data_IF_923523939147
#
_entry.id   IF_923523939147
#
_cell.length_a   1.000
_cell.length_b   1.000
_cell.length_c   1.000
_cell.angle_alpha   90.00
_cell.angle_beta   90.00
_cell.angle_gamma   90.00
#
_symmetry.space_group_name_H-M   'P 1'
#
loop_
_entity.id
_entity.type
_entity.pdbx_description
1 polymer ?
#
# COMPACT_ATOMS: atom_id res chain seq x y z
N UNK A 1 -2.52 15.57 -2.88
CA UNK A 1 -2.68 14.10 -1.84
C UNK A 1 -1.38 14.10 -1.85
N UNK A 2 -0.91 12.98 -0.85
CA UNK A 2 0.02 12.66 0.08
C UNK A 2 0.53 11.03 -0.65
N UNK A 3 2.19 10.84 -0.72
CA UNK A 3 2.55 9.80 -0.83
C UNK A 3 2.64 9.03 0.36
N UNK A 4 2.11 7.93 0.22
CA UNK A 4 2.46 6.73 1.12
C UNK A 4 3.51 5.59 1.01
N UNK A 5 4.08 5.27 1.83
CA UNK A 5 5.04 3.96 1.68
C UNK A 5 4.25 2.84 3.13
N UNK A 6 3.32 1.91 2.32
CA UNK A 6 2.84 1.15 3.22
C UNK A 6 3.54 -0.54 3.36
N UNK A 7 4.49 -0.92 4.29
CA UNK A 7 4.56 -2.54 4.57
C UNK A 7 3.73 -3.24 5.81
N UNK A 8 3.54 -4.38 5.72
CA UNK A 8 3.19 -5.40 6.18
C UNK A 8 4.31 -6.63 7.06
N UNK A 9 4.73 -7.23 7.64
CA UNK A 9 5.25 -8.24 8.58
C UNK A 9 4.46 -9.28 8.63
N UNK A 10 2.89 -9.43 8.94
CA UNK A 10 1.93 -10.55 9.02
C UNK A 10 1.76 -11.69 8.03
N UNK A 11 1.95 -11.17 6.73
CA UNK A 11 1.65 -12.10 5.35
C UNK A 11 3.11 -11.74 4.79
N UNK A 12 4.07 -12.94 5.31
CA UNK A 12 5.15 -12.73 4.71
C UNK A 12 5.52 -14.56 4.29
N UNK A 13 4.59 -14.56 3.52
CA UNK A 13 4.69 -16.44 2.60
C UNK A 13 5.01 -15.62 1.32
N UNK A 14 4.67 -16.65 0.42
CA UNK A 14 4.72 -16.49 -0.66
C UNK A 14 3.62 -16.08 -1.42
N UNK A 15 3.38 -15.09 -2.75
CA UNK A 15 2.33 -14.87 -3.41
C UNK A 15 1.67 -13.46 -2.07
N UNK A 16 2.48 -12.88 -1.30
CA UNK A 16 1.92 -12.18 -0.61
C UNK A 16 2.75 -10.92 -0.63
N UNK A 17 2.26 -9.30 -0.63
CA UNK A 17 3.27 -8.18 -0.68
C UNK A 17 3.77 -7.58 0.77
N UNK A 18 5.38 -7.23 0.31
CA UNK A 18 5.73 -6.61 1.34
C UNK A 18 5.97 -5.23 1.77
N UNK A 19 5.79 -4.77 0.56
CA UNK A 19 5.25 -3.04 0.54
C UNK A 19 5.10 -2.63 -0.60
N UNK A 20 4.51 -1.31 -0.52
CA UNK A 20 3.63 -0.42 -1.90
C UNK A 20 3.82 0.66 -1.69
N UNK A 21 3.94 1.71 -2.47
CA UNK A 21 3.71 3.12 -2.43
C UNK A 21 2.16 3.45 -3.04
N UNK A 22 1.59 4.22 -2.40
CA UNK A 22 0.73 4.61 -3.15
C UNK A 22 0.08 5.80 -2.84
N UNK A 23 -0.69 6.52 -4.00
CA UNK A 23 -1.50 8.21 -3.41
C UNK A 23 -2.64 7.81 -2.69
N UNK A 24 -3.08 9.03 -1.25
CA UNK A 24 -4.04 8.55 -0.68
C UNK A 24 -3.55 10.21 -0.20
N UNK A 25 -4.81 10.41 0.47
CA UNK A 25 -5.65 11.84 1.06
C UNK A 25 -4.83 11.90 2.50
N UNK A 26 -4.70 10.53 3.28
CA UNK A 26 -4.61 10.54 4.60
C UNK A 26 -3.99 9.07 4.50
N UNK A 27 -3.57 9.27 5.76
CA UNK A 27 -3.15 7.72 6.21
C UNK A 27 -4.09 6.64 6.05
N UNK A 28 -5.63 6.68 6.85
CA UNK A 28 -6.06 5.59 6.75
C UNK A 28 -6.81 5.21 5.53
N UNK A 29 -6.99 6.63 4.70
CA UNK A 29 -7.61 5.90 3.12
C UNK A 29 -6.13 5.45 2.54
N UNK A 30 -4.69 5.45 2.78
CA UNK A 30 -3.53 5.03 2.63
C UNK A 30 -4.13 3.43 2.93
N UNK A 31 -4.30 3.23 4.02
CA UNK A 31 -4.21 2.04 4.70
C UNK A 31 -5.41 0.85 4.19
N UNK A 32 -6.15 1.66 3.31
CA UNK A 32 -7.68 0.95 2.55
C UNK A 32 -7.40 0.76 1.11
N UNK A 33 -6.33 1.13 0.90
CA UNK A 33 -5.83 0.86 -0.63
C UNK A 33 -6.02 -0.25 -1.00
N UNK A 34 -6.97 -0.16 -2.59
CA UNK A 34 -7.34 -2.08 -3.29
C UNK A 34 -6.56 -2.39 -4.22
N UNK A 35 -5.73 -3.16 -3.74
CA UNK A 35 -4.73 -4.25 -4.80
C UNK A 35 -5.44 -4.52 -5.57
N UNK A 36 -5.28 -4.70 -7.37
CA UNK A 36 -6.05 -6.02 -7.86
C UNK A 36 -4.89 -7.64 -7.37
N UNK A 37 -5.33 -7.60 -6.26
CA UNK A 37 -5.24 -9.25 -5.58
C UNK A 37 -5.78 -9.48 -4.82
N UNK A 38 -5.86 -11.24 -4.39
CA UNK A 38 -6.78 -11.63 -3.40
C UNK A 38 -6.66 -10.64 -1.88
N UNK A 39 -7.52 -10.81 -1.39
CA UNK A 39 -7.50 -10.10 -0.12
C UNK A 39 -6.02 -10.72 0.88
N UNK A 40 -6.21 -11.89 0.77
CA UNK A 40 -4.97 -12.60 1.75
C UNK A 40 -3.37 -11.99 1.56
N UNK A 41 -3.61 -11.53 0.70
CA UNK A 41 -2.02 -10.48 -0.40
C UNK A 41 -1.23 -9.50 0.95
N UNK A 42 -2.72 -8.75 1.23
CA UNK A 42 -2.52 -8.16 2.51
C UNK A 42 -2.84 -7.95 4.08
N UNK A 43 -2.27 -7.71 4.89
CA UNK A 43 -2.68 -7.71 5.80
C UNK A 43 -4.50 -6.85 6.61
N UNK A 44 -4.72 -7.19 7.71
CA UNK A 44 -5.76 -6.33 7.79
C UNK A 44 -5.17 -4.54 8.31
N UNK A 45 -6.07 -3.47 8.01
CA UNK A 45 -5.49 -2.11 7.70
C UNK A 45 -4.74 -1.78 9.10
N UNK A 46 -5.20 -2.40 10.31
CA UNK A 46 -4.79 -2.24 11.45
C UNK A 46 -3.06 -2.51 11.56
N UNK A 47 -3.05 -3.67 11.07
CA UNK A 47 -1.24 -4.70 11.09
C UNK A 47 -0.51 -3.35 9.70
N UNK A 48 -1.01 -2.63 8.84
CA UNK A 48 -0.07 -2.35 7.81
C UNK A 48 0.57 -1.09 8.40
N UNK A 49 1.94 -1.07 8.57
CA UNK A 49 2.73 -0.14 8.44
C UNK A 49 2.67 1.01 7.26
N UNK A 50 2.58 2.32 8.00
CA UNK A 50 2.45 3.53 6.82
C UNK A 50 3.05 4.53 7.15
N UNK A 51 3.95 5.21 6.34
CA UNK A 51 4.76 6.01 6.46
C UNK A 51 4.48 7.23 5.31
N UNK A 52 4.16 8.66 5.73
CA UNK A 52 4.35 9.33 4.74
C UNK A 52 5.50 9.93 4.26
N UNK A 53 6.21 9.36 2.44
CA UNK A 53 6.89 9.77 2.08
C UNK A 53 7.42 10.97 0.95
N UNK A 54 6.31 11.44 1.23
CA UNK A 54 6.40 12.54 0.08
C UNK A 54 4.80 13.20 -0.28
N UNK A 55 4.68 14.09 -1.67
CA UNK A 55 3.54 15.06 -1.74
C UNK A 55 3.23 14.62 -3.33
N UNK A 56 2.44 14.07 -3.95
CA UNK A 56 2.16 13.50 -4.98
C UNK A 56 1.95 14.73 -5.97
N UNK A 57 2.12 14.61 -7.23
CA UNK A 57 1.64 15.80 -8.30
C UNK A 57 0.32 15.90 -8.32
N UNK A 58 -0.40 16.97 -8.97
CA UNK A 58 -2.28 17.14 -8.96
C UNK A 58 -2.63 16.14 -9.92
N UNK A 59 -1.46 15.97 -11.17
CA UNK A 59 -2.00 14.52 -12.23
C UNK A 59 -2.46 13.23 -11.52
N UNK A 60 -1.91 13.10 -10.22
CA UNK A 60 -2.18 11.34 -9.23
C UNK A 60 -3.81 11.94 -8.84
N UNK A 61 -4.08 10.39 -8.92
CA UNK A 61 -5.74 10.22 -8.09
C UNK A 61 -5.23 9.13 -6.78
N UNK A 62 -6.59 10.01 -6.09
CA UNK A 62 -6.55 8.36 -4.62
C UNK A 62 -6.40 7.49 -5.64
N UNK A 63 -6.17 6.77 -4.43
CA UNK A 63 -5.55 5.14 -4.68
C UNK A 63 -4.20 4.38 -5.54
N UNK A 64 -4.28 5.48 -6.61
CA UNK A 64 -2.68 5.30 -7.46
C UNK A 64 -1.93 4.28 -6.87
N UNK A 65 -1.33 3.05 -7.30
CA UNK A 65 -0.31 2.59 -6.68
C UNK A 65 0.88 2.97 -7.81
N UNK A 66 1.65 3.69 -6.85
CA UNK A 66 3.00 3.97 -7.77
C UNK A 66 3.79 2.75 -8.37
N UNK A 67 4.27 1.75 -6.94
CA UNK A 67 5.09 0.44 -7.14
C UNK A 67 4.73 -0.35 -5.84
N UNK A 68 4.51 -1.41 -6.35
CA UNK A 68 4.37 -2.34 -5.39
C UNK A 68 5.64 -3.64 -5.34
N UNK A 69 5.75 -3.96 -3.87
CA UNK A 69 6.93 -5.14 -4.03
C UNK A 69 6.01 -6.75 -3.63
N UNK A 70 6.21 -7.36 -4.66
CA UNK A 70 5.17 -9.04 -4.47
C UNK A 70 6.31 -10.01 -4.23
N UNK A 71 6.16 -10.82 -3.51
CA UNK A 71 6.53 -12.04 -3.12
C UNK A 71 6.11 -13.35 -3.91
N UNK A 72 6.12 -13.34 -5.30
CA UNK A 72 5.68 -14.85 -6.33
C UNK A 72 6.24 -15.93 -5.80
N UNK A 73 5.92 -16.43 -5.55
CA UNK A 73 6.88 -17.91 -5.13
C UNK A 73 7.20 -18.57 -6.30
#
# INVERSE_FOLDING_TARGET
MNIYRLSQTVNNGYDTYDSAVVVADSEEAARETKFPSPDYTWAQPADITVELIGIALPSYTEGTIICASFNAG
#
